data_IF_245951263479
#
_entry.id   IF_245951263479
#
_cell.length_a   1.000
_cell.length_b   1.000
_cell.length_c   1.000
_cell.angle_alpha   90.00
_cell.angle_beta   90.00
_cell.angle_gamma   90.00
#
_symmetry.space_group_name_H-M   'P 1'
#
loop_
_entity.id
_entity.type
_entity.pdbx_description
1 polymer ?
#
# COMPACT_ATOMS: atom_id res chain seq x y z
N UNK A 1 -9.51 2.71 42.70
CA UNK A 1 -9.13 3.18 41.39
C UNK A 1 -7.42 2.91 41.08
N UNK A 2 -6.61 3.34 41.65
CA UNK A 2 -5.22 2.97 41.39
C UNK A 2 -4.66 1.58 41.23
N UNK A 3 -5.39 0.65 41.79
CA UNK A 3 -5.75 -0.70 42.10
C UNK A 3 -5.73 -1.27 40.61
N UNK A 4 -6.36 -0.38 39.79
CA UNK A 4 -6.92 -1.06 38.67
C UNK A 4 -6.29 -0.62 37.20
N UNK A 5 -5.56 0.74 37.49
CA UNK A 5 -4.77 1.68 36.98
C UNK A 5 -3.34 0.57 36.16
N UNK A 6 -2.77 0.06 37.42
CA UNK A 6 -1.33 -0.52 37.49
C UNK A 6 -1.87 -2.04 37.27
N UNK A 7 -2.73 -2.62 36.82
CA UNK A 7 -3.20 -3.79 36.44
C UNK A 7 -3.45 -3.86 34.53
N UNK A 8 -3.99 -2.59 34.09
CA UNK A 8 -4.72 -2.63 32.69
C UNK A 8 -3.71 -1.64 32.10
N UNK A 9 -3.22 -0.47 32.59
CA UNK A 9 -2.25 0.56 32.27
C UNK A 9 -0.36 -0.24 32.16
N UNK A 10 -0.05 -0.02 31.23
CA UNK A 10 1.18 -1.14 30.99
C UNK A 10 2.28 0.25 29.84
N UNK A 11 3.42 0.24 30.42
CA UNK A 11 4.54 1.08 29.78
C UNK A 11 4.77 0.28 28.71
N UNK A 12 4.49 0.98 27.53
CA UNK A 12 4.56 0.63 25.88
C UNK A 12 6.04 -0.31 25.66
N UNK A 13 7.00 0.32 26.50
CA UNK A 13 8.35 -0.24 26.14
C UNK A 13 8.37 -1.64 26.86
N UNK A 14 7.42 -2.15 27.53
CA UNK A 14 7.36 -3.44 28.08
C UNK A 14 6.59 -4.19 27.81
N UNK A 15 5.94 -3.74 26.39
CA UNK A 15 5.04 -4.43 25.45
C UNK A 15 5.51 -4.95 24.16
N UNK A 16 5.52 -6.37 23.82
CA UNK A 16 5.41 -6.59 22.42
C UNK A 16 4.27 -6.54 21.71
N UNK A 17 4.83 -5.62 20.06
CA UNK A 17 3.84 -5.19 19.24
C UNK A 17 3.87 -6.17 18.49
N UNK A 18 2.45 -6.40 18.47
CA UNK A 18 2.14 -7.64 17.22
C UNK A 18 1.49 -6.89 16.03
N UNK A 19 0.66 -8.01 15.09
CA UNK A 19 0.29 -7.68 14.05
C UNK A 19 -1.07 -7.81 14.50
N UNK A 20 -1.90 -6.84 13.84
CA UNK A 20 -2.93 -6.28 14.38
C UNK A 20 -4.39 -7.75 14.53
N UNK A 21 -4.07 -8.11 13.04
CA UNK A 21 -5.01 -9.68 13.15
C UNK A 21 -3.92 -10.20 12.11
N UNK A 22 -3.94 -11.21 11.75
CA UNK A 22 -3.76 -12.20 10.84
C UNK A 22 -4.32 -11.84 9.30
N UNK A 23 -2.88 -12.02 8.47
CA UNK A 23 -3.07 -11.24 7.03
C UNK A 23 -3.23 -12.83 5.84
N UNK A 24 -4.11 -12.82 5.89
CA UNK A 24 -4.89 -14.10 4.61
C UNK A 24 -4.62 -13.42 3.38
N UNK A 25 -4.40 -12.79 2.43
CA UNK A 25 -4.38 -11.74 1.52
C UNK A 25 -4.09 -10.34 1.71
N UNK A 26 -3.16 -9.89 0.49
CA UNK A 26 -2.76 -8.32 0.59
C UNK A 26 -2.98 -8.03 -1.13
N UNK A 27 -3.51 -7.19 -1.03
CA UNK A 27 -3.45 -6.44 -2.47
C UNK A 27 -2.88 -4.97 -2.25
N UNK A 28 -1.41 -4.78 -3.14
CA UNK A 28 -1.05 -3.41 -2.94
C UNK A 28 -1.46 -2.54 -4.74
N UNK A 29 -2.69 -1.26 -4.31
CA UNK A 29 -3.17 -0.60 -5.23
C UNK A 29 -1.87 0.47 -5.47
N UNK A 30 -1.69 0.49 -6.30
CA UNK A 30 -0.80 1.83 -7.28
C UNK A 30 -1.43 3.29 -7.27
N UNK A 31 -1.97 3.72 -6.41
CA UNK A 31 -2.97 4.47 -6.05
C UNK A 31 -2.49 6.16 -5.94
N UNK A 32 -1.09 6.28 -5.95
CA UNK A 32 -0.34 7.63 -5.48
C UNK A 32 -0.16 8.14 -7.33
N UNK A 33 -1.12 8.91 -8.13
CA UNK A 33 -0.60 9.44 -9.14
C UNK A 33 0.60 10.30 -9.34
N UNK A 34 0.94 10.71 -7.91
CA UNK A 34 2.65 11.01 -7.76
C UNK A 34 3.62 10.78 -8.41
N UNK A 35 3.50 9.39 -7.31
CA UNK A 35 4.42 8.78 -7.43
C UNK A 35 4.29 8.15 -9.05
N UNK A 36 3.20 7.27 -9.32
CA UNK A 36 3.51 6.72 -10.56
C UNK A 36 3.63 7.59 -11.75
N UNK A 37 3.64 8.89 -11.57
CA UNK A 37 4.01 10.13 -12.30
C UNK A 37 5.31 10.29 -12.21
N UNK A 38 6.19 10.42 -11.71
CA UNK A 38 7.33 10.59 -11.58
C UNK A 38 8.09 8.65 -12.03
N UNK A 39 8.00 7.82 -10.99
CA UNK A 39 8.30 6.67 -11.84
C UNK A 39 7.80 6.63 -13.50
N UNK A 40 7.02 7.27 -14.25
CA UNK A 40 6.53 6.88 -15.24
C UNK A 40 7.61 7.96 -16.19
N UNK A 41 7.77 9.18 -15.40
CA UNK A 41 8.89 10.02 -16.50
C UNK A 41 10.24 9.50 -16.43
N UNK A 42 10.84 8.21 -15.40
CA UNK A 42 11.96 7.73 -16.15
C UNK A 42 11.68 6.98 -17.01
N UNK A 43 10.98 6.31 -17.56
CA UNK A 43 10.76 5.59 -18.34
C UNK A 43 9.90 5.78 -19.47
N UNK A 44 9.06 6.79 -19.40
CA UNK A 44 8.08 7.52 -20.95
C UNK A 44 7.52 8.79 -20.56
N UNK A 45 9.08 9.62 -20.38
CA UNK A 45 9.12 10.95 -20.10
C UNK A 45 7.77 11.41 -20.74
N UNK A 46 7.43 11.74 -22.25
CA UNK A 46 6.06 12.35 -22.80
C UNK A 46 4.66 11.51 -22.77
N UNK A 47 4.65 10.80 -22.12
CA UNK A 47 3.96 9.74 -21.25
C UNK A 47 3.59 9.25 -20.14
N UNK A 48 3.86 9.74 -18.78
CA UNK A 48 4.11 8.89 -17.88
C UNK A 48 3.05 7.99 -17.34
N UNK A 49 2.00 8.08 -17.19
CA UNK A 49 0.92 7.30 -17.25
C UNK A 49 0.24 6.35 -18.07
N UNK A 50 0.25 5.27 -17.81
CA UNK A 50 -0.55 4.00 -18.69
C UNK A 50 -1.98 4.50 -19.26
N UNK A 51 -2.07 4.52 -20.08
CA UNK A 51 -4.23 4.49 -20.66
C UNK A 51 -4.48 4.43 -19.73
N UNK A 52 -4.37 3.20 -19.12
CA UNK A 52 -5.65 2.35 -18.21
C UNK A 52 -5.50 3.36 -16.93
N UNK A 53 -4.45 3.87 -16.61
CA UNK A 53 -4.36 4.29 -15.50
C UNK A 53 -5.15 4.84 -14.38
N UNK A 54 -6.10 6.24 -14.69
CA UNK A 54 -7.63 6.90 -14.75
C UNK A 54 -8.24 6.21 -14.60
N UNK A 55 -8.73 4.90 -15.33
CA UNK A 55 -9.89 4.29 -15.84
C UNK A 55 -10.25 3.19 -14.19
N UNK A 56 -9.11 2.65 -13.78
CA UNK A 56 -9.40 1.57 -13.38
C UNK A 56 -7.96 1.43 -12.48
N UNK A 57 -8.30 0.93 -10.90
CA UNK A 57 -7.47 0.86 -9.74
C UNK A 57 -6.50 0.02 -10.09
N UNK A 58 -5.20 0.61 -10.29
CA UNK A 58 -4.47 -0.81 -10.59
C UNK A 58 -3.32 -0.96 -9.28
N UNK A 59 -3.53 -2.73 -9.42
CA UNK A 59 -3.25 -3.21 -8.13
C UNK A 59 -2.32 -4.52 -8.74
N UNK A 60 -1.55 -5.00 -7.80
CA UNK A 60 -1.11 -6.59 -8.10
C UNK A 60 -1.35 -7.31 -6.20
N UNK A 61 -1.29 -8.49 -6.75
CA UNK A 61 -1.25 -9.23 -5.25
C UNK A 61 0.04 -9.19 -4.72
N UNK A 62 -0.09 -9.05 -3.73
CA UNK A 62 1.50 -8.72 -2.42
C UNK A 62 1.48 -9.89 -2.19
N UNK A 63 2.41 -10.07 -1.64
CA UNK A 63 3.29 -11.39 -0.86
C UNK A 63 2.55 -11.25 0.70
N UNK A 64 1.36 -11.63 1.34
CA UNK A 64 0.70 -11.64 2.87
C UNK A 64 2.00 -12.21 3.92
N UNK A 65 2.52 -13.15 3.73
CA UNK A 65 3.27 -13.98 4.30
C UNK A 65 4.71 -13.28 4.73
N UNK A 66 5.32 -12.04 4.56
CA UNK A 66 6.23 -11.45 4.31
C UNK A 66 5.48 -10.22 5.31
N UNK A 67 4.81 -9.82 5.42
CA UNK A 67 4.01 -8.68 6.33
C UNK A 67 4.26 -9.04 7.59
N UNK A 68 5.43 -8.28 8.43
CA UNK A 68 5.04 -7.97 9.95
C UNK A 68 4.96 -6.74 10.78
N UNK A 69 4.85 -6.46 12.40
CA UNK A 69 4.87 -5.52 12.57
C UNK A 69 5.62 -4.88 12.82
N UNK A 70 5.78 -3.26 13.02
CA UNK A 70 6.98 -2.26 12.50
C UNK A 70 8.06 -2.92 13.77
N UNK A 71 9.30 -2.38 14.12
CA UNK A 71 9.88 -2.42 14.81
C UNK A 71 11.46 -3.58 14.39
N UNK A 72 11.18 -4.55 14.63
CA UNK A 72 12.43 -5.54 14.00
C UNK A 72 12.97 -5.13 12.58
N UNK A 73 14.19 -5.50 12.62
CA UNK A 73 15.29 -5.13 11.55
C UNK A 73 14.68 -5.89 10.34
N UNK A 74 14.68 -5.22 8.74
CA UNK A 74 14.19 -5.92 7.76
C UNK A 74 15.57 -6.13 7.07
N UNK A 75 15.98 -7.33 6.85
CA UNK A 75 17.08 -8.54 5.93
C UNK A 75 17.29 -7.84 4.75
N UNK A 76 18.51 -7.07 3.91
CA UNK A 76 18.47 -7.20 3.03
C UNK A 76 18.58 -7.98 1.75
N UNK A 77 17.78 -7.92 1.18
CA UNK A 77 17.21 -9.06 0.04
C UNK A 77 18.78 -9.56 -1.00
N UNK A 78 18.83 -10.61 -1.28
CA UNK A 78 19.19 -10.27 -2.83
C UNK A 78 18.72 -11.02 -3.60
N UNK A 79 19.10 -11.02 -4.77
CA UNK A 79 18.23 -11.12 -6.22
C UNK A 79 19.04 -10.96 -7.46
N UNK A 80 18.56 -11.18 -8.24
CA UNK A 80 19.09 -11.06 -9.85
C UNK A 80 18.59 -9.66 -10.25
N UNK A 81 19.92 -8.97 -10.75
CA UNK A 81 19.96 -7.51 -10.87
C UNK A 81 20.87 -7.11 -11.90
N UNK A 82 20.42 -6.11 -13.24
CA UNK A 82 21.63 -6.04 -14.26
C UNK A 82 22.67 -5.76 -13.89
N UNK A 83 24.14 -6.27 -14.40
CA UNK A 83 25.27 -6.26 -14.21
C UNK A 83 25.56 -4.90 -14.68
N UNK A 84 25.08 -4.11 -15.77
CA UNK A 84 25.25 -2.74 -16.09
C UNK A 84 23.87 -2.23 -16.97
N UNK A 85 23.95 -1.07 -17.03
CA UNK A 85 22.88 -1.30 -17.91
C UNK A 85 22.09 -1.35 -19.90
N UNK A 86 21.87 -1.52 -20.01
CA UNK A 86 21.52 -1.73 -21.20
C UNK A 86 22.56 -3.41 -21.64
N UNK A 87 22.81 -3.98 -20.80
CA UNK A 87 23.41 -5.09 -20.71
C UNK A 87 22.75 -5.89 -19.94
N UNK A 88 22.09 -7.23 -20.92
CA UNK A 88 20.45 -8.41 -20.34
C UNK A 88 21.27 -9.80 -19.47
N UNK A 89 22.24 -9.58 -18.78
CA UNK A 89 22.86 -10.40 -18.36
C UNK A 89 22.93 -10.17 -16.35
N UNK A 90 22.30 -11.08 -15.96
CA UNK A 90 22.28 -10.48 -14.34
C UNK A 90 23.52 -11.33 -13.66
N UNK A 91 23.49 -10.48 -12.49
CA UNK A 91 24.44 -10.92 -11.75
C UNK A 91 23.62 -11.13 -10.55
N UNK A 92 23.72 -12.74 -9.48
CA UNK A 92 22.61 -12.71 -8.46
C UNK A 92 24.08 -11.91 -7.07
N UNK A 93 23.18 -11.10 -6.46
CA UNK A 93 24.16 -10.15 -5.49
C UNK A 93 23.28 -9.53 -4.74
N UNK A 94 23.28 -8.78 -3.46
CA UNK A 94 22.69 -8.04 -2.43
C UNK A 94 22.13 -6.78 -3.11
N UNK A 95 21.17 -6.29 -2.72
CA UNK A 95 20.60 -4.85 -3.70
C UNK A 95 21.38 -4.05 -3.31
N UNK A 96 21.71 -2.93 -3.97
CA UNK A 96 22.37 -1.96 -3.65
C UNK A 96 21.24 -0.81 -3.87
N UNK A 97 20.42 -0.80 -4.11
CA UNK A 97 18.86 -0.05 -3.95
C UNK A 97 17.78 -0.70 -3.23
N UNK A 98 18.29 -0.56 -1.85
CA UNK A 98 17.01 -0.70 -1.14
C UNK A 98 16.44 0.95 -0.90
N UNK A 99 15.05 0.65 -1.00
CA UNK A 99 14.34 2.13 -0.80
C UNK A 99 12.67 2.04 -0.11
N UNK A 100 12.20 2.71 0.52
CA UNK A 100 10.76 2.70 1.34
C UNK A 100 9.97 3.53 0.10
N UNK A 101 8.59 2.56 0.81
CA UNK A 101 7.06 3.18 0.24
C UNK A 101 6.36 3.42 1.66
N UNK A 102 6.25 4.49 1.68
CA UNK A 102 5.10 5.28 2.89
C UNK A 102 3.74 4.63 2.21
N UNK A 103 3.01 4.16 2.79
CA UNK A 103 1.37 3.77 2.35
C UNK A 103 0.47 3.67 3.46
N UNK A 104 -0.64 3.74 3.02
CA UNK A 104 -1.59 3.82 4.08
C UNK A 104 -1.97 2.22 4.04
N UNK A 105 -2.47 1.42 5.08
CA UNK A 105 -2.97 0.18 4.92
C UNK A 105 -4.59 0.07 5.36
N UNK A 106 -5.25 -0.35 4.56
CA UNK A 106 -6.44 -1.01 4.93
C UNK A 106 -6.87 -1.86 5.53
N UNK A 107 -6.65 -2.40 6.50
CA UNK A 107 -7.59 -3.71 7.24
C UNK A 107 -9.13 -3.83 6.95
N UNK A 108 -9.04 -5.25 6.30
CA UNK A 108 -10.81 -5.17 6.08
C UNK A 108 -11.15 -6.50 6.49
N UNK A 109 -11.92 -6.16 7.09
CA UNK A 109 -12.71 -7.04 8.13
C UNK A 109 -13.64 -8.16 7.56
N UNK A 110 -14.97 -8.22 7.68
CA UNK A 110 -16.00 -9.21 7.01
C UNK A 110 -15.87 -8.60 5.37
N UNK A 111 -15.48 -10.30 4.79
CA UNK A 111 -15.40 -10.65 3.39
C UNK A 111 -17.11 -10.47 2.62
N UNK A 112 -16.90 -10.46 1.30
CA UNK A 112 -18.01 -11.03 0.67
C UNK A 112 -17.77 -12.57 0.21
N UNK A 113 -19.27 -12.72 -0.43
CA UNK A 113 -19.14 -14.11 -1.12
C UNK A 113 -18.53 -13.99 -2.36
N UNK A 114 -17.89 -15.51 -2.89
CA UNK A 114 -16.96 -16.09 -3.76
C UNK A 114 -17.40 -15.28 -5.11
N UNK A 115 -17.33 -14.75 -6.03
CA UNK A 115 -18.24 -14.21 -6.61
C UNK A 115 -18.61 -12.61 -7.04
N UNK A 116 -19.72 -12.65 -5.92
CA UNK A 116 -19.97 -11.56 -5.59
C UNK A 116 -19.21 -10.50 -5.04
N UNK A 117 -19.55 -8.78 -6.12
CA UNK A 117 -18.94 -7.66 -5.98
C UNK A 117 -19.36 -6.96 -4.73
N UNK A 118 -18.47 -6.69 -4.05
CA UNK A 118 -19.00 -5.30 -2.96
C UNK A 118 -19.35 -4.01 -3.43
N UNK A 119 -20.79 -3.91 -3.23
CA UNK A 119 -21.71 -2.24 -3.83
C UNK A 119 -20.74 -1.37 -3.27
N UNK A 120 -20.41 -0.09 -3.92
CA UNK A 120 -19.96 0.83 -3.62
C UNK A 120 -20.50 1.69 -2.59
N UNK A 121 -22.08 1.81 -2.03
CA UNK A 121 -22.77 2.10 -0.98
C UNK A 121 -22.03 1.78 0.37
N UNK A 122 -21.72 0.20 0.11
CA UNK A 122 -21.48 -0.38 1.58
C UNK A 122 -19.79 -0.84 1.33
N UNK A 123 -18.96 -0.40 0.50
CA UNK A 123 -17.21 -0.25 0.18
C UNK A 123 -16.96 0.16 2.10
N UNK A 124 -17.67 1.21 2.22
CA UNK A 124 -16.71 1.48 3.72
C UNK A 124 -17.06 0.42 5.05
N UNK A 125 -18.18 -0.49 5.09
CA UNK A 125 -18.39 -1.24 6.14
C UNK A 125 -17.55 -2.25 6.03
N UNK A 126 -16.59 -2.64 4.79
CA UNK A 126 -15.67 -3.57 5.18
C UNK A 126 -14.45 -3.29 5.38
N UNK A 127 -14.24 -1.83 5.76
CA UNK A 127 -12.63 -1.77 6.28
C UNK A 127 -13.13 -1.43 7.47
N UNK A 128 -12.33 -2.59 8.68
CA UNK A 128 -11.82 -2.28 10.00
C UNK A 128 -11.12 -1.50 10.56
N UNK A 129 -10.35 -0.75 9.66
CA UNK A 129 -9.34 0.86 9.98
C UNK A 129 -8.56 0.57 8.99
N UNK A 130 -7.65 1.85 9.52
CA UNK A 130 -6.45 2.17 8.63
C UNK A 130 -5.20 2.25 9.30
N UNK A 131 -3.91 1.98 8.79
CA UNK A 131 -2.98 1.77 9.56
C UNK A 131 -1.10 2.44 8.49
N UNK A 132 -0.49 2.82 9.30
CA UNK A 132 0.89 3.36 7.75
C UNK A 132 1.61 1.48 7.90
N UNK A 133 2.09 1.64 6.96
CA UNK A 133 2.45 0.80 5.95
C UNK A 133 4.09 1.41 5.27
N UNK A 134 4.98 0.33 5.18
CA UNK A 134 6.29 0.27 4.60
C UNK A 134 6.15 -0.77 3.52
N UNK A 135 6.37 -0.49 2.07
CA UNK A 135 6.39 -1.39 0.97
C UNK A 135 7.74 -1.35 0.83
N UNK A 136 8.30 -2.49 1.55
CA UNK A 136 10.36 -2.21 1.22
C UNK A 136 10.47 -2.78 -0.16
N UNK A 137 11.10 -1.86 -0.97
CA UNK A 137 11.67 -2.34 -2.36
C UNK A 137 12.77 -2.12 -2.53
N UNK A 138 13.44 -3.43 -3.15
CA UNK A 138 14.63 -3.43 -3.90
C UNK A 138 14.68 -2.83 -5.03
N UNK A 139 15.00 -2.11 -5.75
CA UNK A 139 14.79 -1.43 -6.81
C UNK A 139 15.26 -1.92 -8.29
N UNK A 140 16.94 -2.18 -7.54
CA UNK A 140 17.47 -3.07 -8.84
C UNK A 140 16.89 -4.39 -9.64
N UNK A 141 16.34 -5.03 -7.98
CA UNK A 141 15.94 -6.12 -8.40
C UNK A 141 14.74 -6.62 -9.17
N UNK A 142 14.01 -5.33 -8.55
CA UNK A 142 12.72 -4.84 -9.08
C UNK A 142 12.78 -4.30 -10.61
N UNK A 143 13.68 -3.42 -11.12
CA UNK A 143 13.76 -3.42 -12.62
C UNK A 143 13.64 -4.23 -13.55
N UNK A 144 14.55 -5.29 -12.86
CA UNK A 144 14.89 -6.88 -13.72
C UNK A 144 13.95 -7.49 -13.78
N UNK A 145 13.09 -7.85 -12.75
CA UNK A 145 11.62 -8.62 -12.78
C UNK A 145 10.82 -7.96 -12.86
N UNK A 146 10.41 -6.97 -13.05
CA UNK A 146 8.76 -6.41 -13.09
C UNK A 146 7.65 -6.30 -14.49
N UNK A 147 8.55 -7.00 -15.21
CA UNK A 147 7.72 -7.08 -16.84
C UNK A 147 7.83 -8.86 -17.00
N UNK A 148 6.99 -9.86 -16.93
CA UNK A 148 6.12 -9.07 -17.76
C UNK A 148 4.37 -8.98 -16.82
N UNK A 149 4.86 -9.44 -15.56
CA UNK A 149 3.83 -9.67 -14.16
C UNK A 149 3.56 -8.96 -13.54
N UNK A 150 5.03 -7.80 -12.69
CA UNK A 150 5.08 -6.97 -12.01
C UNK A 150 5.93 -7.00 -11.20
N UNK A 151 6.02 -6.31 -10.07
CA UNK A 151 7.02 -6.84 -8.85
C UNK A 151 6.85 -8.22 -8.11
N UNK A 152 7.83 -8.89 -7.81
CA UNK A 152 8.27 -9.88 -7.11
C UNK A 152 9.27 -9.98 -5.76
N UNK A 153 10.47 -10.52 -6.49
CA UNK A 153 11.07 -10.74 -5.01
C UNK A 153 11.61 -9.23 -4.54
N UNK A 154 11.54 -8.22 -5.40
CA UNK A 154 12.23 -6.68 -5.10
C UNK A 154 10.94 -6.01 -4.26
N UNK A 155 10.22 -6.66 -3.82
CA UNK A 155 8.91 -6.11 -3.08
C UNK A 155 8.63 -7.57 -1.96
N UNK A 156 8.24 -8.80 -1.88
CA UNK A 156 7.89 -10.12 -1.64
C UNK A 156 9.19 -10.24 -0.26
N UNK A 157 10.39 -9.38 -0.18
CA UNK A 157 11.26 -9.61 1.14
C UNK A 157 10.77 -9.05 2.55
N UNK A 158 10.20 -7.80 2.24
CA UNK A 158 9.26 -7.44 3.42
C UNK A 158 8.60 -6.39 3.78
N UNK A 159 7.20 -6.24 3.90
CA UNK A 159 6.46 -5.03 4.05
C UNK A 159 6.22 -4.65 5.57
N UNK A 160 6.76 -3.87 6.46
CA UNK A 160 6.24 -3.03 7.75
C UNK A 160 4.97 -2.43 8.01
N UNK A 161 4.33 -2.93 8.54
CA UNK A 161 2.80 -2.22 9.05
C UNK A 161 3.10 -1.81 10.66
N UNK A 162 2.21 -1.01 10.95
CA UNK A 162 2.17 -0.36 11.96
C UNK A 162 1.17 -1.07 12.61
N UNK A 163 1.55 -1.67 14.44
CA UNK A 163 0.27 -2.19 15.07
C UNK A 163 -0.56 -1.49 15.51
N UNK A 164 -0.69 -0.49 15.42
CA UNK A 164 -1.41 0.25 15.63
C UNK A 164 -2.65 0.93 14.38
N UNK A 165 -4.07 0.54 14.67
CA UNK A 165 -5.11 0.05 13.87
C UNK A 165 -5.52 1.69 14.41
N UNK A 166 -6.22 2.82 13.21
CA UNK A 166 -7.12 3.51 13.35
C UNK A 166 -8.26 3.39 12.76
N UNK A 167 -9.97 3.67 13.58
CA UNK A 167 -10.71 3.06 13.06
C UNK A 167 -11.16 5.00 12.35
N UNK A 168 -12.43 4.74 11.52
CA UNK A 168 -13.00 5.31 10.58
C UNK A 168 -13.76 6.25 11.23
N UNK A 169 -14.46 6.19 12.41
CA UNK A 169 -15.24 7.01 13.28
C UNK A 169 -13.88 7.84 13.89
N UNK A 170 -12.34 7.22 14.61
CA UNK A 170 -11.36 8.27 14.61
C UNK A 170 -10.81 9.27 14.02
N UNK A 171 -10.89 8.55 12.64
CA UNK A 171 -10.46 9.63 11.37
C UNK A 171 -11.62 10.36 10.70
N UNK A 172 -13.14 10.37 11.44
CA UNK A 172 -14.12 11.17 11.09
C UNK A 172 -13.35 12.64 10.81
N UNK A 173 -13.04 13.44 12.03
CA UNK A 173 -12.58 14.92 12.11
C UNK A 173 -11.71 15.13 11.25
N UNK A 174 -10.80 14.26 10.71
CA UNK A 174 -9.62 14.88 9.60
C UNK A 174 -10.12 14.06 7.90
N UNK A 175 -11.32 13.93 8.10
CA UNK A 175 -11.85 14.09 6.55
C UNK A 175 -11.90 15.19 5.96
N UNK A 176 -11.70 15.41 4.61
CA UNK A 176 -11.81 16.09 3.78
C UNK A 176 -12.14 15.97 2.47
N UNK A 177 -12.17 16.41 0.87
CA UNK A 177 -12.74 16.20 -0.43
C UNK A 177 -11.23 15.63 -0.26
N UNK A 178 -11.93 14.83 -1.25
CA UNK A 178 -10.98 13.70 -2.41
C UNK A 178 -10.11 15.11 -3.10
N UNK A 179 -8.93 14.20 -3.63
CA UNK A 179 -8.07 14.89 -4.50
C UNK A 179 -8.76 15.75 -5.94
N UNK A 180 -9.64 16.49 -5.91
CA UNK A 180 -9.46 17.37 -7.44
C UNK A 180 -9.09 16.17 -8.79
N UNK A 181 -9.85 15.87 -9.65
CA UNK A 181 -9.73 15.33 -10.60
C UNK A 181 -9.38 16.50 -11.77
N UNK A 182 -8.34 16.49 -12.62
CA UNK A 182 -8.27 17.19 -13.77
C UNK A 182 -9.00 17.54 -14.84
N UNK A 183 -9.35 18.64 -15.04
CA UNK A 183 -10.24 19.33 -16.31
C UNK A 183 -10.12 17.78 -17.83
N UNK A 184 -9.02 17.26 -18.17
CA UNK A 184 -8.66 16.36 -18.91
C UNK A 184 -8.60 14.92 -18.16
N UNK A 185 -9.65 14.75 -17.13
CA UNK A 185 -9.68 13.10 -16.80
C UNK A 185 -10.74 12.84 -17.47
N UNK A 186 -10.54 10.97 -17.53
CA UNK A 186 -11.85 10.82 -18.08
C UNK A 186 -12.80 10.59 -17.32
N UNK A 187 -14.10 10.50 -17.82
CA UNK A 187 -15.50 10.63 -16.98
C UNK A 187 -15.16 9.40 -16.29
N UNK A 188 -15.44 8.93 -15.03
CA UNK A 188 -15.06 7.24 -13.96
C UNK A 188 -16.42 7.09 -14.69
N UNK A 189 -16.49 5.33 -14.74
CA UNK A 189 -17.30 4.44 -14.78
C UNK A 189 -18.22 4.40 -13.35
N UNK A 190 -19.94 4.59 -13.58
CA UNK A 190 -20.13 4.68 -12.28
C UNK A 190 -19.94 3.45 -11.28
N UNK A 191 -19.38 2.25 -11.35
CA UNK A 191 -18.65 1.46 -9.83
C UNK A 191 -17.80 2.42 -9.06
N UNK A 192 -16.97 3.53 -10.09
CA UNK A 192 -16.05 4.34 -9.37
C UNK A 192 -16.63 5.53 -9.07
N UNK A 193 -18.05 5.89 -9.02
CA UNK A 193 -18.86 7.21 -9.15
C UNK A 193 -19.17 7.38 -7.38
N UNK A 194 -18.68 7.99 -6.53
CA UNK A 194 -19.75 8.29 -5.69
C UNK A 194 -18.75 9.66 -4.74
N UNK A 195 -20.20 10.50 -5.29
CA UNK A 195 -20.38 11.96 -4.46
C UNK A 195 -20.01 12.31 -3.07
N UNK A 196 -20.14 11.35 -2.38
CA UNK A 196 -19.81 11.41 -0.69
C UNK A 196 -18.42 11.09 -1.03
N UNK A 197 -17.98 10.05 -1.40
CA UNK A 197 -16.60 10.04 -0.86
C UNK A 197 -15.43 11.16 -1.83
N UNK A 198 -16.03 11.99 -2.39
CA UNK A 198 -15.61 12.58 -3.39
C UNK A 198 -15.49 14.13 -2.49
N UNK A 199 -16.56 14.25 -1.50
CA UNK A 199 -16.41 15.58 -0.74
C UNK A 199 -16.04 15.25 0.44
N UNK A 200 -15.91 13.84 1.10
CA UNK A 200 -15.01 13.89 2.14
C UNK A 200 -14.53 12.52 2.51
N UNK A 201 -13.80 11.82 1.23
CA UNK A 201 -13.14 10.39 1.32
C UNK A 201 -11.84 10.79 1.34
N UNK A 202 -11.00 12.49 1.75
CA UNK A 202 -9.82 12.50 1.85
C UNK A 202 -9.49 12.05 2.88
N UNK A 203 -8.40 12.19 3.86
CA UNK A 203 -7.95 12.71 5.11
C UNK A 203 -6.56 13.71 4.92
N UNK A 204 -6.63 14.42 5.83
CA UNK A 204 -6.03 15.66 6.11
C UNK A 204 -4.83 14.89 6.59
N UNK A 205 -3.45 14.55 6.44
CA UNK A 205 -3.03 13.59 7.30
C UNK A 205 -1.39 14.66 7.01
N UNK A 206 -1.10 15.64 8.45
CA UNK A 206 -0.07 16.00 8.50
C UNK A 206 1.43 15.68 8.93
#
# INVERSE_FOLDING_TARGET
HASLEGRLLHPQAQCELLLPAEVGDYTDFYAGIHHATHVGKLFRPNNPLMPNYKHVPIAYHGRASSIRASGPPVRRPAGQVRTAAGVDVPALRPSAQLDFELEMAIWIGPGNALGEPVPLASAADHAAGYGLLNDWSARDIQAWEYQPLGPFQGKNFASTVSPWVVTADALAPFRCAAMARGSDDPELLPYLRDADDAAAGGLAIV
#
